data_IF_040040562056
#
_entry.id   IF_040040562056
#
_cell.length_a   1.000
_cell.length_b   1.000
_cell.length_c   1.000
_cell.angle_alpha   90.00
_cell.angle_beta   90.00
_cell.angle_gamma   90.00
#
_symmetry.space_group_name_H-M   'P 1'
#
loop_
_entity.id
_entity.type
_entity.pdbx_description
1 polymer ?
#
# COMPACT_ATOMS: atom_id res chain seq x y z
N UNK A 1 6.60 10.65 -38.62
CA UNK A 1 7.95 10.49 -37.70
C UNK A 1 7.25 8.85 -37.15
N UNK A 2 8.11 7.71 -37.46
CA UNK A 2 8.01 6.78 -37.38
C UNK A 2 8.65 6.21 -35.80
N UNK A 3 7.92 5.85 -34.61
CA UNK A 3 8.47 5.52 -33.60
C UNK A 3 8.41 3.78 -33.49
N UNK A 4 9.80 3.26 -33.14
CA UNK A 4 9.35 1.91 -33.02
C UNK A 4 9.46 1.72 -31.30
N UNK A 5 8.50 0.71 -30.53
CA UNK A 5 7.97 0.55 -29.27
C UNK A 5 9.05 -0.56 -28.79
N UNK A 6 9.48 -1.79 -29.86
CA UNK A 6 9.89 -2.77 -29.62
C UNK A 6 10.77 -3.37 -30.24
N UNK A 7 11.82 -2.64 -30.01
CA UNK A 7 13.14 -2.69 -30.57
C UNK A 7 14.15 -3.65 -29.86
N UNK A 8 15.06 -4.49 -29.98
CA UNK A 8 15.65 -5.15 -29.29
C UNK A 8 17.10 -3.96 -28.54
N UNK A 9 16.90 -2.88 -29.30
CA UNK A 9 17.67 -1.45 -28.59
C UNK A 9 16.79 -1.52 -27.38
N UNK A 10 15.63 -1.00 -27.61
CA UNK A 10 14.30 -0.60 -26.18
C UNK A 10 14.31 -1.76 -25.58
N UNK A 11 14.52 -2.80 -25.55
CA UNK A 11 14.60 -3.39 -25.09
C UNK A 11 15.49 -3.82 -23.90
N UNK A 12 16.56 -3.82 -24.27
CA UNK A 12 18.07 -3.71 -23.72
C UNK A 12 17.62 -2.66 -22.28
N UNK A 13 17.34 -0.98 -23.25
CA UNK A 13 17.33 0.03 -22.21
C UNK A 13 16.26 -0.64 -21.03
N UNK A 14 15.01 -1.06 -21.49
CA UNK A 14 14.07 -1.66 -20.75
C UNK A 14 14.75 -2.05 -19.57
N UNK A 15 15.92 -3.48 -19.89
CA UNK A 15 15.78 -4.11 -18.81
C UNK A 15 16.95 -3.60 -18.18
N UNK A 16 17.72 -2.42 -18.55
CA UNK A 16 18.58 -1.52 -17.17
C UNK A 16 17.83 -0.98 -16.98
N UNK A 17 16.71 -0.01 -17.14
CA UNK A 17 16.19 0.63 -16.20
C UNK A 17 15.33 -0.42 -15.06
N UNK A 18 14.57 -1.67 -15.32
CA UNK A 18 14.12 -2.50 -14.09
C UNK A 18 15.40 -3.10 -13.62
N UNK A 19 16.37 -3.42 -13.75
CA UNK A 19 17.95 -3.40 -13.18
C UNK A 19 17.93 -2.74 -12.40
N UNK A 20 17.81 -1.11 -12.38
CA UNK A 20 18.18 0.23 -11.60
C UNK A 20 17.66 -0.04 -10.26
N UNK A 21 15.92 -0.07 -11.11
CA UNK A 21 14.84 0.16 -9.71
C UNK A 21 14.90 -1.12 -9.28
N UNK A 22 15.21 -2.61 -9.20
CA UNK A 22 15.83 -3.58 -7.92
C UNK A 22 16.92 -2.93 -7.75
N UNK A 23 17.89 -1.98 -8.24
CA UNK A 23 18.96 -2.45 -7.28
C UNK A 23 18.56 -1.28 -6.37
N UNK A 24 17.64 -0.25 -6.59
CA UNK A 24 17.26 0.29 -5.15
C UNK A 24 16.32 0.09 -3.92
N UNK A 25 15.63 -0.88 -4.73
CA UNK A 25 14.47 -1.79 -4.23
C UNK A 25 14.66 -3.25 -3.09
N UNK A 26 14.51 -3.22 -1.67
CA UNK A 26 14.56 -4.14 -0.74
C UNK A 26 14.89 -5.50 -1.00
N UNK A 27 13.59 -5.98 -1.84
CA UNK A 27 13.89 -7.19 -3.08
C UNK A 27 13.78 -8.04 -1.82
N UNK A 28 13.16 -8.14 -0.90
CA UNK A 28 12.60 -9.65 -0.01
C UNK A 28 11.31 -10.04 -0.47
N UNK A 29 11.40 -10.44 -1.64
CA UNK A 29 9.80 -10.93 -2.57
C UNK A 29 9.12 -12.01 -1.74
N UNK A 30 9.58 -12.96 -1.05
CA UNK A 30 9.15 -13.94 -0.37
C UNK A 30 8.54 -13.11 0.84
N UNK A 31 8.53 -12.60 1.44
CA UNK A 31 7.79 -12.08 2.61
C UNK A 31 7.48 -11.11 2.27
N UNK A 32 6.98 -10.58 1.05
CA UNK A 32 6.58 -9.13 0.95
C UNK A 32 5.20 -9.54 0.47
N UNK A 33 4.24 -8.21 0.81
CA UNK A 33 2.36 -8.63 0.81
C UNK A 33 2.09 -8.36 -0.64
N UNK A 34 2.87 -8.19 -1.24
CA UNK A 34 2.94 -8.09 -2.63
C UNK A 34 3.94 -8.97 -3.66
N UNK A 35 3.87 -10.29 -3.08
CA UNK A 35 4.32 -11.30 -3.53
C UNK A 35 3.52 -11.90 -4.52
N UNK A 36 3.87 -12.23 -5.95
CA UNK A 36 2.86 -13.18 -6.99
C UNK A 36 1.97 -11.59 -7.79
N UNK A 37 1.88 -10.63 -7.36
CA UNK A 37 1.22 -9.40 -8.13
C UNK A 37 1.78 -8.07 -7.95
N UNK A 38 2.97 -8.14 -7.58
CA UNK A 38 3.68 -7.38 -8.14
C UNK A 38 4.42 -6.83 -9.28
N UNK A 39 3.71 -5.77 -10.07
CA UNK A 39 4.42 -5.47 -11.33
C UNK A 39 5.99 -5.25 -11.37
N UNK A 40 6.90 -4.79 -10.71
CA UNK A 40 8.72 -4.69 -10.98
C UNK A 40 8.92 -6.40 -11.24
N UNK A 41 8.47 -7.17 -10.27
CA UNK A 41 8.42 -8.99 -10.27
C UNK A 41 7.98 -9.13 -11.73
N UNK A 42 7.33 -8.93 -12.01
CA UNK A 42 6.38 -9.76 -13.19
C UNK A 42 6.96 -9.07 -14.45
N UNK A 43 7.45 -7.75 -14.15
CA UNK A 43 8.97 -6.86 -15.19
C UNK A 43 10.13 -7.76 -15.47
N UNK A 44 10.55 -8.04 -13.94
CA UNK A 44 12.15 -8.45 -13.69
C UNK A 44 12.05 -9.69 -14.72
N UNK A 45 11.11 -11.13 -14.47
CA UNK A 45 10.81 -11.90 -15.21
C UNK A 45 10.68 -12.16 -16.81
N UNK A 46 9.75 -10.99 -16.85
CA UNK A 46 9.24 -10.88 -18.27
C UNK A 46 10.86 -10.53 -19.15
N UNK A 47 11.48 -9.56 -18.63
CA UNK A 47 12.67 -9.00 -19.35
C UNK A 47 14.08 -9.58 -19.10
N UNK A 48 13.70 -10.87 -18.24
CA UNK A 48 15.02 -11.42 -17.95
C UNK A 48 16.01 -10.87 -17.07
N UNK A 49 15.67 -10.36 -15.91
CA UNK A 49 16.77 -9.45 -14.83
C UNK A 49 16.95 -10.80 -14.10
N UNK A 50 18.00 -10.82 -14.20
CA UNK A 50 18.45 -12.60 -13.18
C UNK A 50 19.25 -11.88 -12.15
N UNK A 51 20.60 -10.54 -12.76
CA UNK A 51 21.20 -10.03 -11.94
C UNK A 51 21.63 -8.93 -12.24
N UNK A 52 21.70 -7.97 -10.81
CA UNK A 52 21.87 -6.89 -10.20
C UNK A 52 23.25 -6.45 -10.42
N UNK A 53 23.64 -5.40 -11.69
CA UNK A 53 25.04 -4.93 -11.77
C UNK A 53 25.46 -3.72 -10.68
N UNK A 54 24.23 -3.20 -10.58
CA UNK A 54 24.32 -2.50 -9.51
C UNK A 54 24.02 -2.24 -7.91
N UNK A 55 24.76 -1.03 -7.21
CA UNK A 55 24.97 -1.21 -5.84
C UNK A 55 23.78 -0.07 -5.47
N UNK A 56 22.88 -0.57 -4.14
CA UNK A 56 21.89 0.79 -3.72
C UNK A 56 22.83 1.48 -3.26
N UNK A 57 22.24 2.77 -3.62
CA UNK A 57 22.95 4.18 -3.21
C UNK A 57 21.63 4.60 -2.17
N UNK A 58 20.98 4.22 -1.95
CA UNK A 58 19.47 4.80 -1.09
C UNK A 58 20.09 4.52 0.13
N UNK A 59 19.47 5.37 1.04
CA UNK A 59 19.37 5.16 2.32
C UNK A 59 18.41 4.25 2.80
N UNK A 60 18.77 3.49 4.37
CA UNK A 60 17.06 3.10 4.41
C UNK A 60 16.06 3.48 5.29
N UNK A 61 15.25 3.47 5.14
CA UNK A 61 14.14 4.33 5.53
C UNK A 61 13.25 3.45 6.81
N UNK A 62 12.86 4.33 7.97
CA UNK A 62 11.84 3.90 8.67
C UNK A 62 10.19 2.73 7.76
N UNK A 63 10.05 1.70 8.72
CA UNK A 63 8.41 2.10 8.57
C UNK A 63 7.67 2.24 8.73
N UNK A 64 6.56 3.15 8.20
CA UNK A 64 5.91 4.18 8.48
C UNK A 64 4.26 3.22 8.80
N UNK A 65 4.10 2.61 10.60
CA UNK A 65 2.98 1.68 10.58
C UNK A 65 1.77 2.82 11.28
N UNK A 66 1.86 3.96 11.89
CA UNK A 66 1.37 5.00 12.60
C UNK A 66 -0.36 4.42 12.53
N UNK A 67 -0.60 4.86 10.39
CA UNK A 67 -2.05 4.45 10.44
C UNK A 67 -2.66 3.61 10.72
N UNK A 68 -3.98 3.18 11.25
CA UNK A 68 -4.48 2.50 11.86
C UNK A 68 -4.88 1.11 10.35
N UNK A 69 -4.85 1.89 9.64
CA UNK A 69 -5.28 1.16 8.28
C UNK A 69 -3.90 0.38 7.18
N UNK A 70 -3.40 1.32 7.30
CA UNK A 70 -2.11 1.73 6.23
C UNK A 70 -1.07 1.42 6.71
N UNK A 71 0.34 0.57 6.28
CA UNK A 71 1.49 0.56 6.65
C UNK A 71 1.95 1.22 5.27
N UNK A 72 2.91 2.37 5.52
CA UNK A 72 4.12 2.46 4.47
C UNK A 72 5.66 2.08 4.35
N UNK A 73 6.14 1.54 3.37
CA UNK A 73 7.52 1.08 3.73
C UNK A 73 8.58 1.84 2.76
N UNK A 74 9.02 2.77 2.16
CA UNK A 74 9.85 3.88 1.72
C UNK A 74 10.48 2.77 1.02
N UNK A 75 10.72 1.49 1.52
CA UNK A 75 12.41 0.84 1.12
C UNK A 75 11.99 0.19 -0.41
N UNK A 76 10.79 -0.40 -0.31
CA UNK A 76 9.84 -0.90 -1.36
C UNK A 76 9.30 -0.06 -2.51
N UNK A 77 9.38 1.25 -2.13
CA UNK A 77 9.27 2.20 -3.09
C UNK A 77 10.02 2.53 -4.44
N UNK A 78 9.27 2.29 -6.09
CA UNK A 78 9.89 3.10 -6.84
C UNK A 78 9.88 4.28 -7.32
N UNK A 79 9.12 5.23 -6.62
CA UNK A 79 9.00 6.48 -7.23
C UNK A 79 7.67 7.06 -8.46
N UNK A 80 7.31 6.15 -8.46
CA UNK A 80 6.01 5.71 -9.74
C UNK A 80 5.09 7.19 -9.75
N UNK A 81 4.93 7.69 -8.32
CA UNK A 81 4.05 8.46 -8.43
C UNK A 81 2.41 8.31 -8.23
N UNK A 82 1.93 6.60 -8.48
CA UNK A 82 0.49 6.42 -8.52
C UNK A 82 -0.10 6.84 -7.37
N UNK A 83 0.64 6.66 -6.05
CA UNK A 83 -0.09 6.96 -5.00
C UNK A 83 -0.39 8.53 -4.80
N UNK A 84 0.67 9.27 -5.05
CA UNK A 84 0.37 10.58 -5.15
C UNK A 84 -0.66 11.20 -6.09
N UNK A 85 -0.86 10.73 -7.33
CA UNK A 85 -1.81 11.38 -7.93
C UNK A 85 -3.12 10.27 -7.54
N UNK A 86 -3.24 9.32 -7.37
CA UNK A 86 -4.07 9.11 -6.81
C UNK A 86 -5.53 9.62 -5.60
N UNK A 87 -4.42 10.26 -4.64
CA UNK A 87 -4.23 10.76 -3.28
C UNK A 87 -4.81 12.35 -3.32
N UNK A 88 -4.14 12.63 -5.01
CA UNK A 88 -4.65 14.34 -4.90
C UNK A 88 -5.47 14.40 -6.09
N UNK A 89 -5.30 13.14 -7.31
CA UNK A 89 -6.46 13.88 -8.23
C UNK A 89 -7.64 13.15 -8.25
N UNK A 90 -7.67 12.09 -8.08
CA UNK A 90 -8.85 10.89 -7.83
C UNK A 90 -9.49 11.11 -6.19
N UNK A 91 -8.76 11.36 -4.70
CA UNK A 91 -9.38 11.55 -3.84
C UNK A 91 -9.54 13.27 -3.06
N UNK A 92 -8.56 13.89 -4.08
CA UNK A 92 -8.72 14.99 -3.74
C UNK A 92 -8.01 15.97 -2.11
N UNK A 93 -7.32 14.82 -1.66
CA UNK A 93 -6.76 14.89 -0.21
C UNK A 93 -5.05 15.40 -0.27
N UNK A 94 -4.71 14.47 -1.25
CA UNK A 94 -3.09 15.22 -1.33
C UNK A 94 -2.01 14.79 -0.09
N UNK A 95 -2.41 13.62 0.90
CA UNK A 95 -2.08 13.36 1.98
C UNK A 95 -0.59 13.08 1.70
N UNK A 96 0.12 12.32 0.64
CA UNK A 96 0.96 12.22 0.07
C UNK A 96 1.61 12.98 -1.50
N UNK A 97 3.32 13.36 -1.24
CA UNK A 97 3.63 14.08 -2.17
C UNK A 97 5.19 13.88 -2.37
N UNK A 98 5.68 14.41 -3.18
CA UNK A 98 6.98 14.03 -3.47
C UNK A 98 7.90 14.90 -2.49
N UNK A 99 9.19 14.36 -1.80
CA UNK A 99 9.91 15.50 -1.67
C UNK A 99 11.68 14.86 -1.64
N UNK A 100 12.16 16.29 -1.59
CA UNK A 100 13.86 16.19 -2.10
C UNK A 100 13.69 16.12 -3.62
N UNK A 101 14.62 15.38 -4.21
CA UNK A 101 14.91 15.39 -5.26
C UNK A 101 16.16 14.76 -5.87
N UNK A 102 16.99 13.77 -6.97
CA UNK A 102 17.75 13.02 -7.39
C UNK A 102 17.65 11.79 -6.67
N UNK A 103 18.93 11.35 -5.92
CA UNK A 103 18.45 10.09 -5.02
C UNK A 103 17.69 10.46 -3.65
N UNK A 104 17.83 11.37 -3.41
CA UNK A 104 17.14 11.65 -1.88
C UNK A 104 15.30 11.62 -2.55
N UNK A 105 15.14 11.53 -3.89
CA UNK A 105 13.75 12.02 -4.04
C UNK A 105 13.12 10.59 -2.77
N UNK A 106 12.04 11.05 -2.28
CA UNK A 106 11.13 10.23 -1.64
C UNK A 106 10.05 10.90 -1.38
N UNK A 107 8.83 9.30 -1.30
CA UNK A 107 6.83 10.12 -1.88
C UNK A 107 6.89 9.96 0.28
N UNK A 108 6.35 11.64 0.66
CA UNK A 108 6.20 11.45 2.11
C UNK A 108 4.57 12.22 2.35
N UNK A 109 4.50 12.41 3.32
CA UNK A 109 3.59 13.09 3.99
C UNK A 109 4.17 14.36 4.09
N UNK A 110 3.34 15.57 4.26
CA UNK A 110 3.64 16.86 4.12
C UNK A 110 4.81 16.76 5.77
N UNK A 111 5.88 17.67 5.87
CA UNK A 111 6.67 17.73 6.77
C UNK A 111 7.32 16.75 7.08
N UNK A 112 7.24 15.48 6.40
CA UNK A 112 7.80 13.69 7.39
C UNK A 112 7.39 13.73 7.90
N UNK A 113 6.08 13.93 8.53
CA UNK A 113 5.37 13.78 9.50
C UNK A 113 4.75 12.34 9.09
N UNK A 114 4.52 11.02 10.92
CA UNK A 114 3.87 9.66 10.17
C UNK A 114 2.37 10.01 9.25
N UNK A 115 1.55 8.99 8.94
CA UNK A 115 0.55 9.40 8.11
C UNK A 115 -0.60 9.64 8.83
N UNK A 116 -0.84 8.71 10.12
CA UNK A 116 -1.67 8.92 11.11
C UNK A 116 -1.71 10.77 11.61
N UNK A 117 -0.65 11.24 11.55
CA UNK A 117 -0.39 12.75 11.97
C UNK A 117 -1.19 14.10 10.52
N UNK A 118 -1.62 13.37 9.73
CA UNK A 118 -1.72 13.64 8.10
C UNK A 118 -3.48 13.82 7.71
N UNK A 119 -3.67 14.76 6.88
CA UNK A 119 -5.50 14.67 6.92
C UNK A 119 -5.91 13.33 5.67
N UNK A 120 -5.09 12.25 6.01
CA UNK A 120 -5.64 10.90 5.58
C UNK A 120 -6.36 10.51 6.07
N UNK A 121 -7.18 9.88 5.10
CA UNK A 121 -9.01 9.80 5.62
C UNK A 121 -9.05 8.14 5.24
N UNK A 122 -7.33 7.38 5.64
CA UNK A 122 -7.91 6.07 5.21
C UNK A 122 -8.43 5.08 4.30
N UNK A 123 -8.53 5.66 3.27
CA UNK A 123 -9.39 5.16 2.20
C UNK A 123 -9.12 4.38 1.15
N UNK A 124 -7.45 4.15 1.24
CA UNK A 124 -6.78 2.56 0.80
C UNK A 124 -6.45 2.88 -0.35
N UNK A 125 -7.08 3.82 -1.43
CA UNK A 125 -6.35 4.00 -2.77
C UNK A 125 -5.44 3.95 -3.12
N UNK A 126 -4.17 5.07 -2.87
CA UNK A 126 -2.89 5.11 -2.76
C UNK A 126 -2.41 2.77 -3.05
N UNK A 127 -3.09 2.63 -2.29
CA UNK A 127 -2.42 0.79 -1.78
C UNK A 127 -2.88 -0.07 -3.12
N UNK A 128 -4.17 0.28 -3.84
CA UNK A 128 -4.85 -0.05 -4.91
C UNK A 128 -3.88 0.21 -6.53
N UNK A 129 -3.17 1.66 -6.11
CA UNK A 129 -2.66 2.06 -7.31
C UNK A 129 -0.82 1.92 -7.20
N UNK A 130 -0.66 1.36 -6.26
CA UNK A 130 1.09 0.87 -5.45
C UNK A 130 1.22 -0.41 -6.76
N UNK A 131 2.10 -0.21 -7.04
CA UNK A 131 2.27 -1.35 -8.29
C UNK A 131 3.29 -2.71 -7.87
N UNK A 132 4.03 -1.54 -6.30
CA UNK A 132 4.90 -3.02 -5.39
C UNK A 132 4.37 -2.94 -4.32
N UNK A 133 4.98 -3.27 -3.12
CA UNK A 133 4.79 -3.52 -1.56
C UNK A 133 4.81 -2.32 -1.13
N UNK A 134 5.09 -1.23 -1.62
CA UNK A 134 5.54 0.00 -0.93
C UNK A 134 3.97 0.67 0.44
N UNK A 135 3.15 0.25 0.12
CA UNK A 135 1.59 0.75 0.39
C UNK A 135 1.03 -0.80 0.74
N UNK A 136 0.77 -0.94 1.95
CA UNK A 136 0.07 -2.08 2.66
C UNK A 136 -0.84 -2.20 3.48
N UNK A 137 -1.84 -3.15 3.09
CA UNK A 137 -3.07 -2.69 4.17
C UNK A 137 -2.44 -3.36 5.68
N UNK A 138 -2.59 -2.43 6.80
CA UNK A 138 -2.32 -3.27 8.11
C UNK A 138 -3.48 -4.19 8.52
N UNK A 139 -3.12 -5.23 8.86
CA UNK A 139 -3.90 -6.83 8.96
C UNK A 139 -3.73 -6.73 10.64
N UNK A 140 -5.07 -6.86 11.31
CA UNK A 140 -5.27 -7.02 13.01
C UNK A 140 -5.19 -8.66 13.03
N UNK A 141 -4.99 -9.55 12.00
CA UNK A 141 -5.72 -10.81 11.99
C UNK A 141 -5.09 -11.65 13.27
N UNK A 142 -3.90 -11.44 13.75
CA UNK A 142 -2.99 -12.09 14.83
C UNK A 142 -4.05 -11.72 16.15
N UNK A 143 -3.98 -10.55 16.10
CA UNK A 143 -5.14 -9.92 17.76
C UNK A 143 -6.19 -10.46 17.43
N UNK A 144 -6.86 -10.64 16.45
CA UNK A 144 -8.51 -11.34 16.25
C UNK A 144 -8.30 -12.89 16.86
N UNK A 145 -7.39 -13.42 16.19
CA UNK A 145 -7.03 -15.09 16.64
C UNK A 145 -6.52 -15.59 18.06
N UNK A 146 -6.11 -14.29 18.82
CA UNK A 146 -5.77 -14.12 20.47
C UNK A 146 -6.89 -13.84 21.05
N UNK A 147 -7.77 -13.01 20.52
CA UNK A 147 -9.18 -12.79 20.80
C UNK A 147 -10.28 -13.67 21.09
N UNK A 148 -10.13 -14.47 19.59
CA UNK A 148 -11.23 -15.55 19.56
C UNK A 148 -10.40 -17.05 20.19
N UNK A 149 -9.53 -16.62 20.94
CA UNK A 149 -8.43 -18.44 21.74
C UNK A 149 -9.28 -17.82 23.30
N UNK A 150 -9.25 -16.04 23.56
CA UNK A 150 -9.77 -16.12 24.81
C UNK A 150 -11.18 -16.93 25.13
N UNK A 151 -11.64 -17.20 26.00
CA UNK A 151 -13.05 -17.76 26.70
C UNK A 151 -13.79 -16.52 26.96
N UNK A 152 -13.26 -15.72 27.98
CA UNK A 152 -13.93 -14.46 28.39
C UNK A 152 -13.82 -12.94 27.17
N UNK A 153 -13.66 -13.06 25.88
CA UNK A 153 -13.79 -12.68 25.21
C UNK A 153 -15.00 -12.83 24.40
N UNK A 154 -15.77 -11.90 23.75
CA UNK A 154 -16.81 -12.41 22.94
C UNK A 154 -16.55 -11.31 22.01
N UNK A 155 -16.49 -11.79 20.66
CA UNK A 155 -16.74 -11.04 19.00
C UNK A 155 -17.97 -10.91 18.71
N UNK A 156 -18.17 -9.15 18.66
CA UNK A 156 -18.74 -8.83 17.90
C UNK A 156 -18.46 -8.62 16.29
N UNK A 157 -18.95 -8.72 15.63
CA UNK A 157 -18.41 -8.34 13.91
C UNK A 157 -19.70 -7.81 13.48
N UNK A 158 -19.09 -6.41 13.39
CA UNK A 158 -20.18 -5.09 13.03
C UNK A 158 -19.70 -4.81 11.26
N UNK A 159 -20.49 -5.14 10.13
CA UNK A 159 -20.14 -4.57 9.08
C UNK A 159 -20.81 -3.31 9.18
N UNK A 160 -20.02 -2.80 8.89
CA UNK A 160 -20.15 -0.82 8.22
C UNK A 160 -20.14 -0.65 6.90
N UNK A 161 -21.29 -1.12 6.12
CA UNK A 161 -21.08 -0.88 4.75
C UNK A 161 -21.27 0.79 4.46
N UNK A 162 -19.85 1.12 4.47
CA UNK A 162 -19.71 2.66 4.14
C UNK A 162 -20.27 2.55 2.67
N UNK A 163 -21.61 3.00 2.21
CA UNK A 163 -21.79 3.43 0.70
C UNK A 163 -21.38 5.33 0.42
N UNK A 164 -20.29 5.18 0.08
CA UNK A 164 -19.92 6.21 -0.48
C UNK A 164 -20.37 5.97 -1.90
N UNK A 165 -21.61 7.45 -2.19
CA UNK A 165 -21.77 7.40 -3.62
C UNK A 165 -20.62 8.08 -4.78
N UNK A 166 -19.90 7.27 -5.26
CA UNK A 166 -19.10 7.44 -5.80
C UNK A 166 -19.78 7.78 -7.59
N UNK A 167 -20.08 8.58 -8.16
CA UNK A 167 -20.92 9.08 -8.90
C UNK A 167 -19.65 8.33 -10.62
N UNK A 168 -19.63 7.12 -10.01
CA UNK A 168 -18.71 6.58 -11.41
C UNK A 168 -19.28 5.30 -11.46
N UNK A 169 -19.81 4.65 -12.85
CA UNK A 169 -20.45 3.56 -13.52
C UNK A 169 -19.43 2.38 -12.88
N UNK A 170 -19.62 1.81 -12.11
CA UNK A 170 -18.78 0.58 -11.56
C UNK A 170 -18.70 0.00 -9.92
N UNK A 171 -20.42 -0.62 -9.96
CA UNK A 171 -20.24 -1.39 -8.12
C UNK A 171 -19.19 -1.84 -7.74
N UNK A 172 -18.07 -1.36 -7.40
CA UNK A 172 -17.12 -1.86 -5.95
C UNK A 172 -17.84 -1.92 -4.73
N UNK A 173 -18.38 -2.72 -4.36
CA UNK A 173 -18.62 -2.73 -3.12
C UNK A 173 -17.49 -3.02 -2.24
N UNK A 174 -17.07 -2.22 -1.49
CA UNK A 174 -16.31 -2.24 -0.19
C UNK A 174 -16.30 -2.66 0.97
N UNK A 175 -16.56 -3.84 1.93
CA UNK A 175 -16.82 -3.91 2.78
C UNK A 175 -15.77 -3.65 3.60
N UNK A 176 -15.52 -2.82 4.94
CA UNK A 176 -14.68 -2.72 5.65
C UNK A 176 -15.08 -3.52 6.75
N UNK A 177 -14.85 -4.52 7.06
CA UNK A 177 -14.82 -5.15 8.46
C UNK A 177 -14.17 -4.39 9.65
N UNK A 178 -14.57 -3.74 10.06
CA UNK A 178 -14.42 -3.50 11.38
C UNK A 178 -14.75 -4.47 12.60
N UNK A 179 -13.87 -5.29 13.21
CA UNK A 179 -13.90 -6.21 14.31
C UNK A 179 -13.71 -5.32 15.47
N UNK A 180 -14.32 -4.63 16.02
CA UNK A 180 -14.64 -4.28 17.75
C UNK A 180 -14.48 -5.19 18.99
N UNK A 181 -13.69 -5.52 19.62
CA UNK A 181 -13.87 -6.74 20.03
C UNK A 181 -14.26 -5.88 21.96
N UNK A 182 -15.13 -6.11 22.31
CA UNK A 182 -15.75 -5.74 23.40
C UNK A 182 -15.82 -6.61 24.80
N UNK A 183 -15.30 -6.17 25.75
CA UNK A 183 -15.34 -6.89 27.13
C UNK A 183 -16.23 -7.78 27.53
N UNK A 184 -16.66 -8.96 27.71
CA UNK A 184 -17.98 -9.26 28.17
C UNK A 184 -18.63 -8.26 29.45
N UNK A 185 -17.83 -7.57 30.12
CA UNK A 185 -18.69 -7.12 30.95
C UNK A 185 -19.29 -5.78 31.10
N UNK A 186 -19.61 -5.28 30.14
CA UNK A 186 -20.58 -4.25 29.60
C UNK A 186 -21.53 -4.23 28.50
N UNK A 187 -21.91 -5.74 28.47
CA UNK A 187 -22.81 -5.69 27.17
C UNK A 187 -24.16 -5.62 27.73
N UNK A 188 -25.09 -4.32 28.27
CA UNK A 188 -26.18 -3.74 28.32
C UNK A 188 -26.73 -4.65 26.94
N UNK A 189 -27.48 -5.29 27.07
CA UNK A 189 -28.41 -5.23 26.32
C UNK A 189 -29.90 -4.71 25.93
N UNK A 190 -29.97 -3.52 25.86
CA UNK A 190 -31.21 -2.92 25.38
C UNK A 190 -31.66 -4.10 24.45
N UNK A 191 -33.02 -4.48 25.38
CA UNK A 191 -34.07 -5.10 24.18
C UNK A 191 -34.64 -4.45 22.96
N UNK A 192 -34.22 -4.26 22.09
CA UNK A 192 -34.48 -3.76 20.86
C UNK A 192 -36.17 -4.98 20.50
N UNK A 193 -37.28 -4.67 21.03
CA UNK A 193 -38.42 -5.42 21.10
C UNK A 193 -38.73 -5.48 19.03
N UNK A 194 -38.88 -6.52 18.28
CA UNK A 194 -39.90 -6.45 17.48
C UNK A 194 -41.00 -6.82 17.81
#
# INVERSE_FOLDING_TARGET
MVIYTNSGKIKKYRKLIVELLLAAHCRDCTTCVKSGECVLQELAHRLGVHNIRFQNTREQYEIDDSSPSLIRDPNKCILCGDCVRACEELQGIGALNFAYRGTEAIVIPAFNKKIAETQCVNCGQCRVYCPTGAISIKTHMDEVWEALADPDVHGIIDTITVFLPLAFSGSQKYSLITADIIPCGDLQVDKFGI
#
